data_IF_428346873731
#
_entry.id   IF_428346873731
#
_cell.length_a   1.000
_cell.length_b   1.000
_cell.length_c   1.000
_cell.angle_alpha   90.00
_cell.angle_beta   90.00
_cell.angle_gamma   90.00
#
_symmetry.space_group_name_H-M   'P 1'
#
loop_
_entity.id
_entity.type
_entity.pdbx_description
1 polymer ?
#
# COMPACT_ATOMS: atom_id res chain seq x y z
N UNK A 1 17.28 -3.02 -27.76
CA UNK A 1 17.20 -3.94 -27.88
C UNK A 1 17.27 -4.89 -28.80
N UNK A 2 18.40 -5.69 -28.89
CA UNK A 2 18.57 -6.41 -29.66
C UNK A 2 17.78 -7.40 -30.50
N UNK A 3 17.75 -7.70 -31.64
CA UNK A 3 16.16 -9.13 -31.64
C UNK A 3 17.04 -10.57 -31.21
N UNK A 4 17.97 -10.60 -31.38
CA UNK A 4 18.63 -11.54 -30.67
C UNK A 4 18.32 -11.79 -29.11
N UNK A 5 18.49 -10.64 -28.46
CA UNK A 5 17.97 -10.43 -27.09
C UNK A 5 16.22 -10.92 -27.03
N UNK A 6 15.54 -10.70 -28.18
CA UNK A 6 13.97 -10.73 -28.10
C UNK A 6 13.15 -11.51 -27.95
N UNK A 7 14.57 -12.91 -29.11
CA UNK A 7 14.57 -13.92 -29.39
C UNK A 7 14.59 -15.35 -28.48
N UNK A 8 15.49 -15.07 -27.33
CA UNK A 8 16.30 -15.80 -26.77
C UNK A 8 15.25 -15.64 -25.14
N UNK A 9 14.19 -14.42 -24.90
CA UNK A 9 13.33 -14.00 -24.23
C UNK A 9 11.82 -14.76 -24.77
N UNK A 10 11.54 -15.00 -25.55
CA UNK A 10 10.46 -15.99 -26.44
C UNK A 10 10.35 -17.23 -25.96
N UNK A 11 11.72 -17.74 -26.12
CA UNK A 11 11.83 -19.57 -25.76
C UNK A 11 12.13 -19.48 -24.20
N UNK A 12 12.58 -19.29 -23.53
CA UNK A 12 12.92 -19.13 -22.48
C UNK A 12 12.34 -18.76 -21.37
N UNK A 13 11.46 -17.73 -21.65
CA UNK A 13 9.93 -17.08 -20.62
C UNK A 13 10.76 -15.95 -20.13
N UNK A 14 10.28 -15.27 -19.50
CA UNK A 14 9.87 -14.18 -18.32
C UNK A 14 11.31 -14.72 -17.13
N UNK A 15 12.61 -14.32 -17.48
CA UNK A 15 13.88 -14.78 -15.91
C UNK A 15 12.85 -14.82 -14.84
N UNK A 16 12.99 -15.46 -13.72
CA UNK A 16 12.04 -15.58 -12.34
C UNK A 16 12.33 -14.09 -11.55
N UNK A 17 13.26 -13.46 -11.89
CA UNK A 17 13.05 -11.93 -11.24
C UNK A 17 12.08 -10.81 -11.92
N UNK A 18 11.55 -10.99 -13.34
CA UNK A 18 10.92 -10.63 -13.56
C UNK A 18 9.45 -11.14 -13.83
N UNK A 19 9.22 -12.46 -13.45
CA UNK A 19 8.15 -12.86 -13.26
C UNK A 19 7.58 -13.03 -11.48
N UNK A 20 8.31 -12.73 -10.68
CA UNK A 20 8.17 -12.38 -9.62
C UNK A 20 7.48 -10.38 -9.62
N UNK A 21 8.25 -10.00 -10.05
CA UNK A 21 7.90 -8.63 -10.69
C UNK A 21 6.55 -8.32 -11.05
N UNK A 22 6.07 -9.08 -12.09
CA UNK A 22 4.59 -9.21 -12.62
C UNK A 22 3.94 -9.76 -11.50
N UNK A 23 3.66 -10.70 -11.35
CA UNK A 23 2.88 -11.43 -10.07
C UNK A 23 2.11 -10.31 -9.04
N UNK A 24 1.16 -10.52 -8.78
CA UNK A 24 0.31 -9.39 -7.05
C UNK A 24 1.01 -10.10 -6.33
N UNK A 25 1.71 -9.25 -4.82
CA UNK A 25 2.00 -9.92 -3.82
C UNK A 25 1.34 -9.67 -2.99
N UNK A 26 1.61 -10.57 -2.11
CA UNK A 26 0.93 -10.35 -0.50
C UNK A 26 1.55 -9.23 -0.05
N UNK A 27 1.18 -8.94 1.10
CA UNK A 27 2.17 -7.99 2.47
C UNK A 27 3.32 -8.57 2.68
N UNK A 28 3.54 -9.85 3.03
CA UNK A 28 4.41 -10.61 3.48
C UNK A 28 5.97 -10.54 2.39
N UNK A 29 5.28 -10.83 1.32
CA UNK A 29 6.10 -11.33 0.06
C UNK A 29 6.98 -9.84 -0.31
N UNK A 30 5.78 -8.59 -0.06
CA UNK A 30 6.06 -7.21 -0.88
C UNK A 30 7.28 -6.62 0.35
N UNK A 31 7.36 -6.73 1.60
CA UNK A 31 7.86 -6.16 2.81
C UNK A 31 9.02 -6.62 2.86
N UNK A 32 9.29 -8.12 2.44
CA UNK A 32 10.39 -8.84 2.71
C UNK A 32 11.47 -8.53 1.49
N UNK A 33 10.93 -7.92 0.17
CA UNK A 33 12.25 -7.07 -0.74
C UNK A 33 12.94 -6.18 -0.17
N UNK A 34 12.05 -5.38 1.01
CA UNK A 34 12.94 -4.53 1.56
C UNK A 34 12.79 -4.35 3.34
N UNK A 35 13.22 -6.05 3.38
CA UNK A 35 13.16 -6.43 4.83
C UNK A 35 13.76 -5.19 6.15
N UNK A 36 15.14 -4.51 5.62
CA UNK A 36 15.72 -3.55 6.19
C UNK A 36 14.75 -2.15 6.78
N UNK A 37 13.88 -2.02 5.60
CA UNK A 37 13.22 -0.61 5.78
C UNK A 37 11.66 -1.25 5.44
N UNK A 38 11.24 -2.00 5.81
CA UNK A 38 10.15 -2.17 5.72
C UNK A 38 8.73 -1.77 6.53
N UNK A 39 9.70 -0.94 7.79
CA UNK A 39 8.91 -0.04 8.69
C UNK A 39 9.12 1.54 8.69
N UNK A 40 9.27 1.79 6.80
CA UNK A 40 9.25 2.99 6.43
C UNK A 40 8.83 2.91 5.24
N UNK A 41 7.76 1.23 5.27
CA UNK A 41 6.99 1.56 3.97
C UNK A 41 5.99 1.83 3.61
N UNK A 42 5.05 3.05 2.85
CA UNK A 42 3.94 3.24 2.89
C UNK A 42 3.20 1.86 1.65
N UNK A 43 1.96 1.50 2.01
CA UNK A 43 1.12 0.10 1.29
C UNK A 43 0.04 0.32 0.88
N UNK A 44 -0.76 -0.17 -0.30
CA UNK A 44 -1.91 0.15 -0.42
C UNK A 44 -2.38 -1.30 -1.04
N UNK A 45 -3.57 -1.84 -0.96
CA UNK A 45 -4.14 -2.23 -2.14
C UNK A 45 -4.32 -2.18 -3.05
N UNK A 46 -4.32 -3.06 -4.05
CA UNK A 46 -4.15 -2.92 -5.44
C UNK A 46 -5.70 -2.41 -6.33
N UNK A 47 -6.47 -2.82 -4.95
CA UNK A 47 -8.20 -2.80 -5.12
C UNK A 47 -8.14 -1.19 -4.55
N UNK A 48 -7.51 -0.76 -4.06
CA UNK A 48 -7.73 0.78 -3.49
C UNK A 48 -7.12 0.99 -4.58
N UNK A 49 -6.24 1.10 -5.62
CA UNK A 49 -5.34 1.52 -6.57
C UNK A 49 -5.91 1.96 -7.16
N UNK A 50 -6.44 1.30 -7.66
CA UNK A 50 -7.49 0.91 -8.90
C UNK A 50 -8.73 1.22 -8.47
N UNK A 51 -9.58 2.17 -7.56
CA UNK A 51 -10.00 2.79 -7.26
C UNK A 51 -10.32 4.24 -7.68
N UNK A 52 -8.89 4.24 -7.01
CA UNK A 52 -8.80 5.96 -7.57
C UNK A 52 -8.07 6.49 -5.70
N UNK A 53 -8.32 5.25 -4.80
CA UNK A 53 -7.96 5.66 -3.43
C UNK A 53 -7.06 6.51 -2.94
N UNK A 54 -6.47 7.70 -3.80
CA UNK A 54 -4.66 7.95 -4.09
C UNK A 54 -4.49 8.43 -2.65
N UNK A 55 -5.19 8.95 -1.33
CA UNK A 55 -4.54 8.91 -0.28
C UNK A 55 -5.46 8.28 0.89
N UNK A 56 -5.21 6.56 0.62
CA UNK A 56 -5.30 5.08 1.44
C UNK A 56 -4.56 4.27 1.77
N UNK A 57 -3.59 4.61 2.66
CA UNK A 57 -2.68 3.25 2.61
C UNK A 57 -2.65 3.22 4.39
N UNK A 58 -1.85 2.07 4.29
CA UNK A 58 -1.06 1.83 5.69
C UNK A 58 0.23 2.10 5.81
N UNK A 59 1.06 3.06 6.89
CA UNK A 59 2.17 3.24 6.82
C UNK A 59 2.73 2.05 8.02
N UNK A 60 3.24 1.06 7.48
CA UNK A 60 3.98 0.09 7.89
C UNK A 60 5.13 0.51 9.29
N UNK A 61 4.85 -0.01 10.64
CA UNK A 61 5.95 0.17 11.43
C UNK A 61 6.65 -0.82 12.03
N UNK A 62 5.71 -1.80 12.27
CA UNK A 62 6.46 -2.97 11.97
C UNK A 62 6.12 -4.42 11.44
N UNK A 63 6.98 -5.35 11.22
CA UNK A 63 6.76 -6.33 10.63
C UNK A 63 6.95 -8.00 11.56
N UNK A 64 6.43 -9.02 11.57
CA UNK A 64 7.00 -10.41 11.95
C UNK A 64 6.58 -11.10 10.99
N UNK A 65 7.88 -11.60 10.48
CA UNK A 65 7.39 -12.93 9.68
C UNK A 65 7.37 -14.19 10.73
N UNK A 66 6.65 -14.95 10.05
CA UNK A 66 6.74 -16.12 10.25
C UNK A 66 7.59 -17.23 9.27
N UNK A 67 8.11 -18.12 9.71
CA UNK A 67 8.29 -19.01 8.49
C UNK A 67 7.57 -19.69 8.07
N UNK A 68 7.28 -20.45 6.76
CA UNK A 68 6.39 -21.41 6.43
C UNK A 68 7.21 -21.88 5.50
N UNK A 69 7.41 -22.86 5.18
CA UNK A 69 8.29 -24.30 3.88
C UNK A 69 9.58 -23.60 3.83
N UNK A 70 10.33 -22.92 4.69
CA UNK A 70 11.68 -22.23 4.78
C UNK A 70 11.29 -20.74 4.26
N UNK A 71 10.09 -20.19 3.84
CA UNK A 71 10.31 -18.68 3.43
C UNK A 71 9.22 -17.79 4.10
N UNK A 72 10.01 -16.48 3.84
CA UNK A 72 8.93 -15.62 5.13
C UNK A 72 7.89 -14.59 4.06
N UNK A 73 6.99 -15.73 3.90
CA UNK A 73 6.07 -15.34 2.97
C UNK A 73 4.57 -14.89 4.15
N UNK A 74 4.90 -15.30 5.63
CA UNK A 74 3.74 -15.25 6.04
C UNK A 74 4.15 -14.61 7.29
N UNK A 75 2.83 -14.00 8.10
CA UNK A 75 3.45 -13.40 9.51
C UNK A 75 2.13 -12.70 10.13
N UNK A 76 2.65 -11.29 10.81
CA UNK A 76 1.78 -10.37 11.28
C UNK A 76 2.22 -9.50 10.62
N UNK A 77 1.63 -7.93 10.98
CA UNK A 77 2.44 -6.56 10.37
C UNK A 77 1.75 -5.29 10.84
N UNK A 78 2.06 -4.56 11.40
CA UNK A 78 1.20 -3.35 12.48
C UNK A 78 1.83 -2.34 11.61
N UNK A 79 0.81 -1.11 11.68
CA UNK A 79 0.85 0.38 11.11
C UNK A 79 -0.37 0.98 11.21
N UNK A 80 -0.23 2.40 10.93
CA UNK A 80 -1.50 3.33 11.01
C UNK A 80 -1.96 2.98 9.58
N UNK A 81 -3.46 2.82 9.37
CA UNK A 81 -4.13 3.04 8.58
C UNK A 81 -4.47 4.73 8.46
N UNK A 82 -3.80 5.32 7.52
CA UNK A 82 -4.09 6.44 6.65
C UNK A 82 -5.41 6.66 5.55
N UNK A 83 -6.30 7.17 5.96
CA UNK A 83 -7.64 7.18 5.27
C UNK A 83 -7.90 8.70 4.70
N UNK A 84 -7.99 8.46 3.38
CA UNK A 84 -7.72 9.75 2.49
C UNK A 84 -7.01 11.23 3.66
N UNK A 85 -5.56 10.69 3.57
CA UNK A 85 -4.36 11.44 4.39
C UNK A 85 -5.03 11.64 5.82
N UNK A 86 -5.58 10.85 6.32
CA UNK A 86 -5.52 11.40 7.84
C UNK A 86 -5.62 10.02 8.43
N UNK A 87 -4.90 9.81 10.17
CA UNK A 87 -4.55 9.06 10.61
C UNK A 87 -5.67 7.97 11.46
N UNK A 88 -6.84 6.73 10.86
CA UNK A 88 -7.47 6.02 11.27
C UNK A 88 -7.29 5.84 13.23
N UNK A 89 -6.08 5.84 13.37
CA UNK A 89 -5.99 5.64 14.55
C UNK A 89 -4.26 6.20 15.02
N UNK A 90 -4.26 6.65 16.24
CA UNK A 90 -2.61 7.35 17.01
C UNK A 90 -2.02 6.20 17.26
N UNK A 91 -2.30 5.09 17.53
CA UNK A 91 -1.32 3.79 17.51
C UNK A 91 -1.31 2.51 16.47
N UNK A 92 -0.16 2.25 16.19
CA UNK A 92 -0.43 0.97 15.47
C UNK A 92 -1.12 0.04 15.38
N UNK A 93 -2.41 -0.48 14.45
CA UNK A 93 -2.96 -1.34 14.70
C UNK A 93 -2.29 -2.81 13.58
N UNK A 94 -2.76 -3.67 14.06
CA UNK A 94 -2.60 -4.53 13.02
C UNK A 94 -3.31 -4.91 11.62
N UNK A 95 -2.31 -4.83 10.57
CA UNK A 95 -2.76 -4.49 9.27
C UNK A 95 -3.30 -6.07 8.96
N UNK A 96 -4.81 -5.91 8.56
CA UNK A 96 -5.80 -7.13 8.36
C UNK A 96 -5.26 -8.07 6.61
N UNK A 97 -5.90 -8.87 6.80
CA UNK A 97 -5.25 -9.37 5.27
C UNK A 97 -4.69 -9.22 3.89
N UNK A 98 -3.05 -9.48 5.20
CA UNK A 98 -1.72 -9.62 4.49
C UNK A 98 -1.72 -10.62 3.58
N UNK A 99 -2.32 -11.96 3.39
CA UNK A 99 -2.06 -13.02 2.75
C UNK A 99 -3.19 -12.55 1.21
N UNK A 100 -4.72 -12.30 1.76
CA UNK A 100 -5.91 -11.90 1.33
C UNK A 100 -5.62 -11.24 0.19
N UNK A 101 -5.15 -10.05 0.19
CA UNK A 101 -5.25 -9.16 -0.91
C UNK A 101 -3.91 -8.85 -1.31
N UNK A 102 -4.00 -8.26 -2.58
CA UNK A 102 -2.98 -8.15 -3.69
C UNK A 102 -2.51 -6.15 -3.42
N UNK A 103 -1.22 -6.47 -2.79
CA UNK A 103 -0.47 -5.28 -2.06
C UNK A 103 0.48 -4.94 -2.84
N UNK A 104 0.72 -3.64 -2.98
CA UNK A 104 1.68 -2.37 -4.08
C UNK A 104 2.31 -1.57 -2.70
N UNK A 105 3.68 -1.04 -3.02
CA UNK A 105 4.17 0.04 -2.53
C UNK A 105 2.96 1.36 -2.60
N UNK A 106 2.66 2.06 -1.68
CA UNK A 106 1.62 3.28 -2.01
C UNK A 106 3.03 4.39 -2.05
N UNK A 107 2.68 5.04 -3.73
CA UNK A 107 3.41 6.10 -3.71
C UNK A 107 2.33 7.33 -3.99
N UNK A 108 2.76 8.40 -3.29
CA UNK A 108 1.95 9.87 -3.41
C UNK A 108 1.98 10.08 -4.89
N UNK A 109 0.78 10.78 -4.78
CA UNK A 109 0.70 11.31 -6.28
C UNK A 109 1.95 12.65 -6.82
N UNK A 110 1.86 13.17 -5.79
CA UNK A 110 2.91 14.13 -5.38
C UNK A 110 4.41 13.79 -5.50
N UNK A 111 4.90 12.21 -5.31
CA UNK A 111 6.13 11.87 -5.38
C UNK A 111 6.35 11.69 -6.98
N UNK A 112 5.13 11.29 -7.69
CA UNK A 112 5.64 10.96 -9.05
C UNK A 112 5.44 12.71 -9.89
N UNK A 113 5.74 13.23 -9.31
CA UNK A 113 5.21 14.87 -9.99
C UNK A 113 3.97 15.25 -10.86
N UNK A 114 3.10 14.15 -10.20
CA UNK A 114 1.33 14.18 -10.63
C UNK A 114 0.53 15.72 -8.90
N UNK A 115 1.22 16.86 -10.00
CA UNK A 115 0.16 17.77 -9.01
C UNK A 115 -0.80 17.87 -9.07
N UNK A 116 -1.92 17.82 -8.30
CA UNK A 116 -3.44 18.06 -8.89
C UNK A 116 -3.19 19.86 -9.56
N UNK A 117 -4.47 19.95 -10.09
CA UNK A 117 -4.76 21.24 -10.05
C UNK A 117 -5.44 21.81 -9.38
N UNK A 118 -5.12 23.21 -8.86
CA UNK A 118 -5.40 23.72 -7.92
C UNK A 118 -7.09 23.59 -6.90
N UNK A 119 -7.66 23.45 -8.46
CA UNK A 119 -9.45 22.84 -8.14
C UNK A 119 -9.72 21.69 -7.57
N UNK A 120 -8.71 20.57 -7.78
CA UNK A 120 -8.78 19.17 -8.15
C UNK A 120 -8.28 19.06 -6.37
N UNK A 121 -7.24 19.89 -6.03
CA UNK A 121 -6.77 19.97 -4.35
C UNK A 121 -7.58 20.62 -3.55
N UNK A 122 -8.67 21.81 -4.00
CA UNK A 122 -9.27 22.43 -2.85
C UNK A 122 -10.78 21.54 -3.21
N UNK A 123 -10.95 20.86 -3.73
CA UNK A 123 -12.07 19.96 -3.74
C UNK A 123 -11.78 19.13 -3.03
N UNK A 124 -11.05 18.54 -3.14
CA UNK A 124 -10.07 17.37 -1.64
C UNK A 124 -10.34 17.86 -0.67
N UNK A 125 -9.67 19.33 -0.19
CA UNK A 125 -9.72 19.75 0.94
C UNK A 125 -10.80 20.07 1.78
N UNK A 126 -12.07 20.30 0.74
CA UNK A 126 -13.29 20.66 1.31
C UNK A 126 -14.09 19.45 1.22
N UNK A 127 -13.44 18.25 0.66
CA UNK A 127 -14.52 16.44 1.16
C UNK A 127 -13.86 16.02 2.38
N UNK A 128 -12.41 16.95 2.43
CA UNK A 128 -11.42 16.15 3.87
C UNK A 128 -12.04 16.80 5.09
N UNK A 129 -12.22 18.36 4.86
CA UNK A 129 -13.04 19.11 6.15
C UNK A 129 -14.42 18.68 6.24
N UNK A 130 -14.94 18.42 5.15
CA UNK A 130 -16.04 17.93 5.72
C UNK A 130 -16.38 16.20 6.69
N UNK A 131 -15.56 15.56 6.26
CA UNK A 131 -15.90 13.99 6.52
C UNK A 131 -14.90 14.13 7.64
N UNK A 132 -14.22 14.79 8.25
CA UNK A 132 -13.09 14.78 9.79
C UNK A 132 -14.90 15.69 10.57
N UNK A 133 -15.30 16.53 10.13
CA UNK A 133 -16.34 17.04 11.13
C UNK A 133 -17.32 16.42 11.48
N UNK A 134 -18.07 14.64 10.28
CA UNK A 134 -19.05 13.99 10.41
C UNK A 134 -17.82 13.43 11.32
N UNK A 135 -16.69 13.04 11.02
CA UNK A 135 -16.08 11.55 12.19
C UNK A 135 -16.39 12.57 13.42
N UNK A 136 -15.82 13.53 13.57
CA UNK A 136 -15.83 13.92 15.09
C UNK A 136 -17.44 14.69 15.51
N UNK A 137 -17.98 14.42 15.02
CA UNK A 137 -19.95 14.82 15.25
C UNK A 137 -20.19 13.35 15.64
N UNK A 138 -19.66 12.06 14.48
CA UNK A 138 -19.75 10.98 15.47
C UNK A 138 -19.30 10.21 16.12
N UNK A 139 -17.84 10.46 17.11
CA UNK A 139 -17.31 10.17 18.18
C UNK A 139 -17.62 10.57 19.41
N UNK A 140 -18.22 12.14 19.22
CA UNK A 140 -19.04 12.83 20.00
C UNK A 140 -20.28 12.14 20.53
N UNK A 141 -20.91 11.47 19.74
CA UNK A 141 -22.33 11.14 19.76
C UNK A 141 -22.57 9.69 20.24
N UNK A 142 -21.74 9.19 20.31
CA UNK A 142 -20.74 7.67 20.42
C UNK A 142 -20.35 7.64 21.99
N UNK A 143 -20.46 9.06 22.48
CA UNK A 143 -19.85 9.26 23.93
C UNK A 143 -20.93 9.47 25.09
N UNK A 144 -21.98 8.99 25.00
CA UNK A 144 -23.23 9.09 25.72
C UNK A 144 -23.73 7.69 25.79
#
# INVERSE_FOLDING_TARGET
MSKLAAKLLEKGGLPPTAQFASKPKTLYELLNVQRFNAHKLKVTTEHWYQKGFENCYYEVHRVKYKQYRDEPTHGKAWGILYWNGKPVSEKPREIRGGLKFSWRRYESPHDNGIYYDAEKAMNLERRRTRLVREYIEKEKAGMN
#
